data_IF_136874351240
#
_entry.id   IF_136874351240
#
_cell.length_a   1.000
_cell.length_b   1.000
_cell.length_c   1.000
_cell.angle_alpha   90.00
_cell.angle_beta   90.00
_cell.angle_gamma   90.00
#
_symmetry.space_group_name_H-M   'P 1'
#
loop_
_entity.id
_entity.type
_entity.pdbx_description
1 polymer ?
#
# COMPACT_ATOMS: atom_id res chain seq x y z
N UNK A 1 6.02 -11.99 3.93
CA UNK A 1 5.57 -10.73 3.97
C UNK A 1 6.36 -10.08 5.19
N UNK A 2 6.41 -10.88 6.64
CA UNK A 2 6.99 -10.13 7.72
C UNK A 2 8.31 -9.46 7.30
N UNK A 3 8.93 -10.61 6.50
CA UNK A 3 10.63 -10.18 6.13
C UNK A 3 10.60 -9.12 5.37
N UNK A 4 9.95 -8.74 4.28
CA UNK A 4 10.06 -7.73 3.35
C UNK A 4 9.81 -6.51 4.20
N UNK A 5 8.64 -6.52 5.19
CA UNK A 5 8.20 -5.65 6.14
C UNK A 5 10.04 -5.48 7.13
N UNK A 6 10.32 -6.16 7.09
CA UNK A 6 11.78 -5.88 8.24
C UNK A 6 13.11 -5.57 7.09
N UNK A 7 13.30 -6.11 5.83
CA UNK A 7 14.19 -5.52 4.68
C UNK A 7 13.71 -4.11 4.61
N UNK A 8 12.80 -3.78 4.49
CA UNK A 8 12.48 -2.26 3.74
C UNK A 8 12.47 -1.18 5.13
N UNK A 9 12.91 -1.78 6.24
CA UNK A 9 12.82 -0.91 7.57
C UNK A 9 14.51 -0.55 7.32
N UNK A 10 15.14 -1.70 6.98
CA UNK A 10 16.70 -1.59 7.29
C UNK A 10 17.44 -1.37 5.92
N UNK A 11 16.80 -1.08 4.83
CA UNK A 11 17.43 -0.19 3.84
C UNK A 11 16.56 0.42 3.28
N UNK A 12 15.80 1.83 3.33
CA UNK A 12 14.77 3.03 2.76
C UNK A 12 15.39 3.04 1.56
N UNK A 13 16.31 2.96 0.98
CA UNK A 13 16.33 3.34 -0.49
C UNK A 13 16.19 1.66 -1.41
N UNK A 14 15.52 0.81 -0.66
CA UNK A 14 15.09 0.03 -1.55
C UNK A 14 13.94 -0.27 -2.02
N UNK A 15 13.30 -0.61 -3.29
CA UNK A 15 11.72 -0.49 -3.78
C UNK A 15 11.59 -2.15 -3.37
N UNK A 16 10.68 -2.20 -1.77
CA UNK A 16 10.25 -3.37 -1.60
C UNK A 16 9.01 -3.66 -2.05
N UNK A 17 8.69 -5.02 -2.76
CA UNK A 17 7.48 -5.65 -2.74
C UNK A 17 6.84 -6.77 -2.48
N UNK A 18 6.08 -6.62 -2.18
CA UNK A 18 5.57 -8.16 -1.39
C UNK A 18 4.01 -8.61 -2.59
N UNK A 19 3.83 -9.72 -3.25
CA UNK A 19 2.87 -9.72 -4.16
C UNK A 19 2.18 -11.20 -3.61
N UNK A 20 0.96 -10.99 -3.59
CA UNK A 20 -0.16 -12.00 -3.42
C UNK A 20 -0.07 -12.54 -4.34
N UNK A 21 -0.03 -14.12 -4.56
CA UNK A 21 -1.15 -14.76 -5.65
C UNK A 21 -1.96 -14.21 -6.51
N UNK A 22 -3.21 -14.26 -5.37
CA UNK A 22 -4.53 -13.10 -5.21
C UNK A 22 -4.55 -12.38 -3.99
N UNK A 23 -5.09 -11.29 -4.57
CA UNK A 23 -5.21 -10.38 -3.27
C UNK A 23 -6.15 -10.96 -1.76
N UNK A 24 -7.04 -12.04 -2.36
CA UNK A 24 -7.93 -13.01 -1.14
C UNK A 24 -7.03 -13.64 0.25
N UNK A 25 -5.35 -13.65 -0.58
CA UNK A 25 -4.94 -14.93 0.61
C UNK A 25 -3.67 -13.79 0.97
N UNK A 26 -3.92 -12.15 0.93
CA UNK A 26 -3.32 -11.25 2.46
C UNK A 26 -3.82 -11.53 3.68
N UNK A 27 -4.82 -11.86 3.55
CA UNK A 27 -5.24 -12.53 4.67
C UNK A 27 -4.84 -13.40 5.58
N UNK A 28 -3.69 -14.30 5.06
CA UNK A 28 -2.59 -15.51 5.39
C UNK A 28 -2.01 -14.44 6.83
N UNK A 29 -1.24 -12.77 5.85
CA UNK A 29 -0.35 -12.07 7.06
C UNK A 29 -1.46 -11.25 7.57
N UNK A 30 -2.28 -11.39 8.36
CA UNK A 30 -3.19 -10.05 8.56
C UNK A 30 -2.36 -9.62 9.93
N UNK A 31 -1.66 -10.68 10.60
CA UNK A 31 -1.34 -10.38 11.72
C UNK A 31 0.37 -9.24 11.51
N UNK A 32 1.17 -9.03 10.54
CA UNK A 32 1.93 -8.07 9.60
C UNK A 32 1.10 -7.20 9.56
N UNK A 33 0.13 -7.03 8.85
CA UNK A 33 -0.67 -5.83 8.28
C UNK A 33 -0.97 -5.04 9.65
N UNK A 34 -1.91 -5.46 10.28
CA UNK A 34 -2.19 -4.87 11.54
C UNK A 34 -1.74 -4.29 12.68
N UNK A 35 -0.64 -5.42 13.09
CA UNK A 35 0.40 -4.87 13.95
C UNK A 35 1.58 -4.33 13.02
N UNK A 36 2.05 -4.18 12.20
CA UNK A 36 3.30 -3.94 11.94
C UNK A 36 2.83 -2.73 10.85
N UNK A 37 2.68 -3.04 9.84
CA UNK A 37 2.38 -1.96 8.33
C UNK A 37 1.27 -0.85 8.97
N UNK A 38 0.20 -1.30 9.35
CA UNK A 38 -0.67 -0.55 9.42
C UNK A 38 -0.59 0.88 10.60
N UNK A 39 0.26 0.12 11.69
CA UNK A 39 0.86 0.80 13.37
C UNK A 39 1.69 1.41 13.41
N UNK A 40 2.93 0.38 12.68
CA UNK A 40 4.64 1.01 13.55
C UNK A 40 4.91 2.13 13.25
N UNK A 41 4.09 3.40 12.60
CA UNK A 41 4.73 4.72 12.42
C UNK A 41 4.28 5.24 13.84
N UNK A 42 2.95 4.87 14.30
CA UNK A 42 2.16 5.30 15.43
C UNK A 42 2.40 5.09 16.57
N UNK A 43 3.38 3.76 16.50
CA UNK A 43 3.39 2.91 17.89
C UNK A 43 5.18 3.05 18.10
N UNK A 44 6.11 3.13 17.14
CA UNK A 44 7.35 2.77 17.52
C UNK A 44 8.02 4.17 16.44
N UNK A 45 7.54 4.93 15.82
CA UNK A 45 7.48 6.00 14.41
C UNK A 45 8.76 5.43 13.43
N UNK A 46 8.20 4.34 13.34
CA UNK A 46 8.88 3.27 12.67
C UNK A 46 8.33 3.19 11.09
N UNK A 47 8.34 3.59 9.74
CA UNK A 47 8.21 4.16 8.58
C UNK A 47 8.77 3.12 7.77
N UNK A 48 7.63 2.34 7.18
CA UNK A 48 7.84 1.46 6.38
C UNK A 48 7.61 1.81 4.49
N UNK A 49 8.73 1.79 3.83
CA UNK A 49 8.49 1.53 2.31
C UNK A 49 7.78 0.22 1.37
N UNK A 50 7.38 -0.45 2.27
CA UNK A 50 6.91 -1.56 1.59
C UNK A 50 5.57 -1.61 0.37
N UNK A 51 5.58 -2.47 -0.26
CA UNK A 51 4.21 -1.97 -1.55
C UNK A 51 3.82 -3.41 -1.28
N UNK A 52 2.33 -3.32 -1.03
CA UNK A 52 1.61 -4.68 -1.10
C UNK A 52 1.01 -4.91 -2.79
N UNK A 53 1.46 -5.41 -3.57
CA UNK A 53 0.69 -5.86 -5.08
C UNK A 53 -0.44 -6.97 -4.50
N UNK A 54 -1.73 -6.25 -4.70
CA UNK A 54 -3.03 -7.06 -4.50
C UNK A 54 -3.60 -7.56 -5.75
N UNK A 55 -3.28 -8.62 -6.69
CA UNK A 55 -4.53 -8.91 -7.65
C UNK A 55 -5.86 -8.59 -7.33
N UNK A 56 -6.45 -7.99 -7.83
CA UNK A 56 -7.90 -7.79 -7.72
C UNK A 56 -9.15 -7.63 -8.75
N UNK A 57 -9.73 -8.68 -8.84
CA UNK A 57 -10.87 -8.35 -10.19
C UNK A 57 -12.03 -9.42 -9.99
N UNK A 58 -13.09 -8.74 -10.33
CA UNK A 58 -14.21 -9.62 -10.64
C UNK A 58 -14.59 -10.46 -11.88
N UNK A 59 -13.62 -11.35 -12.38
CA UNK A 59 -13.45 -12.25 -13.64
C UNK A 59 -14.55 -13.18 -13.36
N UNK A 60 -14.97 -13.36 -12.63
CA UNK A 60 -16.00 -14.78 -12.03
C UNK A 60 -15.56 -16.52 -11.82
N UNK A 61 -13.97 -15.69 -11.80
CA UNK A 61 -13.20 -17.00 -10.98
C UNK A 61 -13.52 -17.77 -9.35
N UNK A 62 -14.61 -17.56 -9.03
CA UNK A 62 -15.27 -17.44 -7.40
C UNK A 62 -14.58 -16.64 -6.70
N UNK A 63 -14.95 -16.83 -5.25
CA UNK A 63 -14.92 -15.80 -4.27
C UNK A 63 -13.68 -16.05 -3.66
N UNK A 64 -12.96 -17.00 -4.04
CA UNK A 64 -10.94 -16.62 -3.55
C UNK A 64 -10.25 -16.04 -4.49
N UNK A 65 -10.67 -15.62 -5.63
CA UNK A 65 -9.56 -14.88 -6.82
C UNK A 65 -10.31 -14.03 -7.30
N UNK A 66 -11.13 -13.38 -6.31
CA UNK A 66 -11.68 -12.15 -6.64
C UNK A 66 -11.42 -10.77 -6.05
N UNK A 67 -11.40 -10.65 -4.53
CA UNK A 67 -11.07 -9.91 -3.83
C UNK A 67 -9.91 -9.71 -3.12
N UNK A 68 -9.08 -8.64 -3.30
CA UNK A 68 -7.97 -8.16 -2.12
C UNK A 68 -8.87 -7.54 -0.53
N UNK A 69 -10.02 -7.43 -1.14
CA UNK A 69 -10.66 -7.13 0.26
C UNK A 69 -10.13 -5.08 0.81
N UNK A 70 -10.47 -4.35 -0.35
CA UNK A 70 -9.81 -3.17 0.05
C UNK A 70 -10.27 -2.40 0.90
N UNK A 71 -11.96 -2.82 0.97
CA UNK A 71 -12.20 -1.87 2.46
C UNK A 71 -11.51 -2.04 3.80
N UNK A 72 -11.08 -3.32 4.06
CA UNK A 72 -10.16 -3.30 5.23
C UNK A 72 -9.09 -2.64 5.18
N UNK A 73 -8.27 -2.54 4.14
CA UNK A 73 -7.37 -1.30 3.92
C UNK A 73 -8.00 0.02 4.24
N UNK A 74 -8.98 0.12 3.37
CA UNK A 74 -9.52 1.45 3.92
C UNK A 74 -9.83 1.58 5.48
N UNK A 75 -10.32 0.89 5.72
CA UNK A 75 -10.62 0.98 7.17
C UNK A 75 -9.16 1.01 8.18
N UNK A 76 -8.05 0.59 7.76
CA UNK A 76 -6.89 0.74 8.69
C UNK A 76 -6.43 1.73 8.41
N UNK A 77 -7.05 2.66 7.33
CA UNK A 77 -6.65 4.17 7.43
C UNK A 77 -6.58 5.34 8.48
N UNK A 78 -5.83 5.98 8.71
CA UNK A 78 -5.93 6.97 9.95
C UNK A 78 -6.83 8.19 9.21
N UNK A 79 -7.70 8.12 8.45
CA UNK A 79 -8.51 9.58 7.92
C UNK A 79 -9.83 9.28 8.67
N UNK A 80 -10.44 10.15 9.23
CA UNK A 80 -11.51 10.40 9.98
C UNK A 80 -12.66 10.06 8.86
N UNK A 81 -13.32 9.33 8.82
CA UNK A 81 -14.51 9.76 7.52
C UNK A 81 -15.83 10.59 8.17
N UNK A 82 -15.41 11.49 9.45
CA UNK A 82 -16.50 12.39 10.28
C UNK A 82 -16.34 13.34 10.03
N UNK A 83 -15.06 13.99 9.50
CA UNK A 83 -14.04 15.25 9.47
C UNK A 83 -13.50 15.35 8.00
N UNK A 84 -13.91 16.22 7.54
CA UNK A 84 -13.57 16.82 6.18
C UNK A 84 -12.24 17.69 6.40
N UNK A 85 -10.64 16.99 5.85
CA UNK A 85 -9.71 17.51 6.09
C UNK A 85 -9.94 19.39 5.60
N UNK A 86 -9.17 20.17 6.58
CA UNK A 86 -8.45 21.05 6.24
C UNK A 86 -7.69 21.76 5.03
N UNK A 87 -7.78 22.44 4.09
CA UNK A 87 -6.80 22.43 2.82
C UNK A 87 -5.05 22.67 3.02
N UNK A 88 -4.74 22.67 4.19
CA UNK A 88 -3.17 22.64 4.83
C UNK A 88 -3.22 21.07 5.07
N UNK A 89 -4.43 20.18 5.20
CA UNK A 89 -4.31 18.89 5.57
C UNK A 89 -4.39 17.98 4.55
N UNK A 90 -4.91 18.69 3.25
CA UNK A 90 -5.09 18.01 1.91
C UNK A 90 -3.47 17.98 1.70
N UNK A 91 -3.19 19.12 1.37
CA UNK A 91 -1.55 19.52 0.88
C UNK A 91 -0.50 18.18 1.60
N UNK A 92 -0.84 18.05 2.72
CA UNK A 92 0.19 16.98 3.23
C UNK A 92 -0.34 15.73 3.74
N UNK A 93 -1.34 15.31 2.98
CA UNK A 93 -2.30 13.62 2.82
C UNK A 93 -1.42 12.58 3.18
N UNK A 94 -0.67 13.14 1.91
CA UNK A 94 0.81 12.00 1.15
C UNK A 94 1.14 11.97 2.26
N UNK A 95 2.10 12.36 3.11
CA UNK A 95 2.84 12.62 4.31
C UNK A 95 1.98 11.91 5.56
N UNK A 96 1.20 12.73 5.96
CA UNK A 96 0.38 11.98 6.97
C UNK A 96 -0.45 10.88 7.16
N UNK A 97 -0.79 10.37 5.99
CA UNK A 97 -1.43 8.68 5.97
C UNK A 97 -0.50 7.75 6.31
N UNK A 98 -0.80 7.51 6.55
CA UNK A 98 -0.08 5.66 7.39
C UNK A 98 -0.13 4.67 6.39
N UNK A 99 -1.26 4.61 5.12
CA UNK A 99 -1.53 3.90 4.47
C UNK A 99 -2.03 4.61 3.57
N UNK A 100 -1.55 4.21 1.65
CA UNK A 100 -2.03 4.80 0.70
C UNK A 100 -2.59 3.30 -0.33
N UNK A 101 -3.86 3.44 -0.62
CA UNK A 101 -4.62 2.66 -1.14
C UNK A 101 -4.63 3.31 -2.63
N UNK A 102 -3.97 2.14 -3.76
CA UNK A 102 -4.33 2.93 -5.04
C UNK A 102 -4.57 1.75 -5.62
N UNK A 103 -5.80 1.77 -6.59
CA UNK A 103 -6.59 1.12 -7.73
C UNK A 103 -5.86 1.59 -8.92
N UNK A 104 -5.15 1.28 -9.81
CA UNK A 104 -4.70 2.04 -11.41
C UNK A 104 -5.01 1.01 -12.66
N UNK A 105 -5.74 1.52 -13.04
CA UNK A 105 -6.38 1.68 -14.55
C UNK A 105 -5.48 1.29 -15.50
N UNK A 106 -3.99 1.84 -15.40
CA UNK A 106 -3.09 1.87 -16.73
C UNK A 106 -2.06 1.60 -16.40
N UNK A 107 -0.98 0.79 -17.21
CA UNK A 107 0.58 0.51 -16.81
C UNK A 107 0.85 1.82 -16.42
N UNK A 108 0.98 2.64 -17.02
CA UNK A 108 1.83 4.31 -16.59
C UNK A 108 1.36 4.30 -15.55
N UNK A 109 0.32 4.46 -15.06
CA UNK A 109 -0.51 4.58 -13.64
C UNK A 109 0.76 3.94 -12.36
N UNK A 110 1.01 2.40 -13.17
CA UNK A 110 1.66 1.75 -11.92
C UNK A 110 3.11 2.13 -12.10
N UNK A 111 3.61 2.24 -13.25
CA UNK A 111 4.81 2.72 -13.63
C UNK A 111 5.13 4.30 -12.63
N UNK A 112 4.29 5.13 -12.61
CA UNK A 112 4.27 6.27 -11.72
C UNK A 112 4.41 6.14 -10.13
N UNK A 113 2.99 5.04 -9.62
CA UNK A 113 3.50 4.50 -8.60
C UNK A 113 4.57 4.18 -8.12
N UNK A 114 4.98 2.71 -8.67
CA UNK A 114 6.25 2.48 -8.15
C UNK A 114 7.12 3.38 -8.28
N UNK A 115 7.36 4.45 -9.08
CA UNK A 115 8.67 5.41 -9.59
C UNK A 115 8.18 5.93 -7.97
N UNK A 116 7.45 6.91 -7.67
CA UNK A 116 7.22 7.63 -6.74
C UNK A 116 7.57 7.11 -5.74
N UNK A 117 7.01 6.00 -4.67
CA UNK A 117 7.92 5.16 -3.76
C UNK A 117 9.51 5.51 -3.57
N UNK A 118 9.99 5.59 -4.44
CA UNK A 118 11.74 5.55 -4.46
C UNK A 118 12.05 7.50 -4.61
N UNK A 119 11.32 7.91 -5.25
CA UNK A 119 11.77 9.41 -6.09
C UNK A 119 11.24 10.08 -4.78
N UNK A 120 10.41 10.12 -4.41
CA UNK A 120 9.57 11.08 -3.17
C UNK A 120 10.65 11.69 -2.02
N UNK A 121 10.93 13.14 -2.01
CA UNK A 121 12.09 13.51 -1.18
C UNK A 121 11.34 13.86 0.20
N UNK A 122 10.53 12.98 0.66
CA UNK A 122 10.12 12.94 1.73
C UNK A 122 11.56 12.05 2.83
N UNK A 123 12.39 12.16 2.46
CA UNK A 123 13.54 11.69 3.11
C UNK A 123 14.64 12.68 3.58
N UNK A 124 14.69 13.49 3.91
CA UNK A 124 15.06 14.30 5.03
C UNK A 124 14.34 14.03 6.45
N UNK A 125 14.47 13.14 7.21
CA UNK A 125 14.40 12.84 8.44
C UNK A 125 13.52 13.21 9.15
N UNK A 126 12.09 12.45 9.22
CA UNK A 126 10.54 12.40 9.71
C UNK A 126 9.61 13.19 9.04
N UNK A 127 9.30 12.98 7.93
CA UNK A 127 7.93 12.44 7.02
C UNK A 127 7.45 11.55 6.14
N UNK A 128 7.59 10.80 5.69
CA UNK A 128 7.14 9.67 4.77
C UNK A 128 6.38 8.26 4.87
N UNK A 129 4.87 8.67 4.91
CA UNK A 129 3.88 7.59 4.52
C UNK A 129 4.46 5.99 4.77
N UNK A 130 3.65 5.27 5.43
CA UNK A 130 4.46 3.62 5.77
C UNK A 130 3.85 2.78 4.96
N UNK A 131 2.95 3.26 3.87
CA UNK A 131 2.60 1.72 3.16
C UNK A 131 2.11 2.12 1.62
N UNK A 132 2.28 1.54 0.87
CA UNK A 132 1.28 1.76 -0.23
C UNK A 132 0.90 0.41 -0.96
N UNK A 133 -0.23 0.31 -0.83
CA UNK A 133 -1.19 -1.32 -1.34
C UNK A 133 -2.14 -0.34 -3.35
N UNK A 134 -1.02 -1.78 -3.62
CA UNK A 134 -1.02 -1.53 -5.42
C UNK A 134 -1.95 -2.68 -5.43
N UNK A 135 -3.71 -2.05 -6.07
CA UNK A 135 -4.37 -3.17 -6.52
C UNK A 135 -4.36 -2.69 -7.96
N UNK A 136 -4.21 -3.75 -8.66
CA UNK A 136 -4.76 -3.74 -10.30
C UNK A 136 -5.24 -5.22 -10.70
N UNK A 137 -6.48 -4.61 -11.62
CA UNK A 137 -7.12 -5.80 -12.25
C UNK A 137 -5.99 -6.84 -13.09
N UNK A 138 -5.82 -8.06 -13.27
CA UNK A 138 -4.48 -9.01 -13.48
C UNK A 138 -4.83 -8.92 -15.31
N UNK A 139 -5.85 -8.19 -15.55
CA UNK A 139 -6.03 -7.89 -17.42
C UNK A 139 -4.41 -6.81 -17.48
N UNK A 140 -4.65 -5.73 -16.74
CA UNK A 140 -3.53 -4.90 -16.93
C UNK A 140 -1.88 -5.75 -17.12
N UNK A 141 -1.44 -7.22 -16.38
CA UNK A 141 -0.26 -7.53 -16.60
C UNK A 141 -0.11 -8.21 -18.03
N UNK A 142 -1.23 -8.89 -18.29
CA UNK A 142 -1.52 -10.09 -19.42
C UNK A 142 -1.45 -8.72 -20.63
N UNK A 143 -1.72 -7.62 -20.74
CA UNK A 143 -1.20 -6.93 -21.80
C UNK A 143 -0.14 -6.55 -21.88
N UNK A 144 0.82 -6.56 -21.62
CA UNK A 144 2.28 -6.02 -21.40
C UNK A 144 3.64 -6.76 -22.01
N UNK A 145 3.04 -7.88 -22.34
CA UNK A 145 3.85 -9.62 -22.75
C UNK A 145 3.30 -9.76 -24.46
#
# INVERSE_FOLDING_TARGET
>A
MGFEYGYSLADPNALVIWEAQFGDFANNAQCIIDNYIASSEEKWLQRSGVVLSLPHGYDGQGPEHTSARLERFLQLGNEDSRSFPSPEQLKRQYQDCNIQVVCMTSPANYFHVLRRQVHREFRKRMSSSSLTIVSYGRALIESST
#
